data_IF_382835714867
#
_entry.id   IF_382835714867
#
_cell.length_a   1.000
_cell.length_b   1.000
_cell.length_c   1.000
_cell.angle_alpha   90.00
_cell.angle_beta   90.00
_cell.angle_gamma   90.00
#
_symmetry.space_group_name_H-M   'P 1'
#
loop_
_entity.id
_entity.type
_entity.pdbx_description
1 polymer ?
#
# COMPACT_ATOMS: atom_id res chain seq x y z
N UNK A 1 8.10 17.42 10.16
CA UNK A 1 8.93 16.42 9.73
C UNK A 1 8.28 15.38 9.16
N UNK A 2 8.50 14.35 8.15
CA UNK A 2 7.58 13.36 7.95
C UNK A 2 8.29 12.43 8.46
N UNK A 3 7.91 11.57 10.04
CA UNK A 3 8.45 10.70 10.92
C UNK A 3 8.06 8.98 9.76
N UNK A 4 9.30 8.37 9.58
CA UNK A 4 9.02 6.90 9.51
C UNK A 4 8.40 6.35 10.54
N UNK A 5 7.29 5.95 9.80
CA UNK A 5 6.47 4.41 11.43
C UNK A 5 7.30 3.39 10.80
N UNK A 6 6.97 2.59 9.73
CA UNK A 6 6.96 1.18 9.37
C UNK A 6 7.50 1.52 7.89
N UNK A 7 8.25 0.16 8.00
CA UNK A 7 8.62 -0.43 6.16
C UNK A 7 7.92 -1.56 6.35
N UNK A 8 7.15 -2.06 5.05
CA UNK A 8 6.26 -3.46 5.01
C UNK A 8 7.16 -4.29 3.54
N UNK A 9 7.72 -5.03 3.29
CA UNK A 9 8.16 -5.71 2.44
C UNK A 9 6.88 -6.27 1.42
N UNK A 10 6.76 -6.59 0.33
CA UNK A 10 5.39 -7.49 -0.42
C UNK A 10 6.51 -8.05 -1.02
N UNK A 11 6.57 -9.84 -1.38
CA UNK A 11 6.97 -10.09 -2.47
C UNK A 11 5.54 -10.57 -3.19
N UNK A 12 6.00 -9.95 -4.22
CA UNK A 12 4.50 -9.87 -5.20
C UNK A 12 5.32 -10.89 -6.32
N UNK A 13 4.51 -11.43 -7.60
CA UNK A 13 4.73 -12.23 -8.70
C UNK A 13 5.54 -11.02 -9.41
N UNK A 14 5.34 -9.97 -9.41
CA UNK A 14 5.78 -8.85 -10.13
C UNK A 14 7.25 -8.22 -9.54
N UNK A 15 7.80 -9.13 -8.51
CA UNK A 15 8.87 -8.17 -7.73
C UNK A 15 8.25 -8.20 -6.44
N UNK A 16 9.50 -7.27 -5.99
CA UNK A 16 10.07 -6.99 -4.11
C UNK A 16 9.30 -5.69 -4.31
N UNK A 17 8.42 -5.28 -3.75
CA UNK A 17 7.37 -4.34 -3.23
C UNK A 17 7.71 -3.81 -1.65
N UNK A 18 8.39 -2.48 -1.41
CA UNK A 18 8.50 -1.74 -0.43
C UNK A 18 7.88 -0.54 -0.20
N UNK A 19 6.80 -0.91 0.80
CA UNK A 19 5.79 0.30 1.57
C UNK A 19 6.36 0.73 2.50
N UNK A 20 6.25 2.06 2.65
CA UNK A 20 7.07 3.01 3.46
C UNK A 20 5.17 3.47 4.38
N UNK A 21 5.21 3.28 5.49
CA UNK A 21 4.05 4.47 6.09
C UNK A 21 5.14 5.64 7.10
N UNK A 22 4.98 6.95 6.80
CA UNK A 22 4.99 7.93 7.27
C UNK A 22 4.11 8.66 7.92
N UNK A 23 4.11 8.86 9.17
CA UNK A 23 3.38 10.71 10.30
C UNK A 23 3.77 11.36 9.58
N UNK A 24 3.03 12.20 9.04
CA UNK A 24 2.56 13.42 8.44
C UNK A 24 1.72 14.16 9.07
N UNK A 25 1.31 14.09 9.99
CA UNK A 25 -0.14 14.64 10.98
C UNK A 25 -0.97 14.51 10.84
N UNK A 26 -1.36 13.62 9.79
CA UNK A 26 -3.20 13.09 9.71
C UNK A 26 -3.46 12.08 10.68
N UNK A 27 -4.67 11.97 10.46
CA UNK A 27 -5.31 10.17 10.96
C UNK A 27 -4.80 9.08 10.37
N UNK A 28 -4.49 9.16 9.34
CA UNK A 28 -3.91 7.98 8.49
C UNK A 28 -2.78 8.11 8.26
N UNK A 29 -1.63 7.35 8.14
CA UNK A 29 0.00 7.78 7.55
C UNK A 29 -0.36 7.90 6.00
N UNK A 30 0.62 8.55 5.80
CA UNK A 30 1.20 8.49 4.68
C UNK A 30 1.64 7.61 3.75
N UNK A 31 1.43 6.72 2.75
CA UNK A 31 1.64 5.84 2.40
C UNK A 31 2.90 5.99 0.88
N UNK A 32 3.83 5.45 0.61
CA UNK A 32 4.51 5.75 -0.53
C UNK A 32 5.55 4.07 -0.67
N UNK A 33 4.85 3.83 -2.02
CA UNK A 33 4.94 2.27 -2.74
C UNK A 33 6.50 2.17 -3.33
N UNK A 34 7.57 1.54 -2.99
CA UNK A 34 8.84 1.68 -4.10
C UNK A 34 8.81 -0.14 -4.60
N UNK A 35 8.97 0.14 -5.59
CA UNK A 35 9.46 -1.22 -6.04
C UNK A 35 10.76 -1.69 -6.21
N UNK A 36 11.10 -2.99 -5.92
CA UNK A 36 12.60 -3.13 -5.61
C UNK A 36 13.05 -3.98 -6.91
N UNK A 37 13.90 -3.25 -7.82
CA UNK A 37 14.25 -4.28 -8.86
C UNK A 37 16.16 -4.06 -8.79
N UNK A 38 17.06 -4.94 -8.81
CA UNK A 38 18.18 -4.96 -8.84
C UNK A 38 19.04 -3.88 -8.31
N UNK A 39 18.62 -4.12 -6.48
CA UNK A 39 18.85 -3.20 -5.15
C UNK A 39 18.40 -1.61 -5.26
N UNK A 40 17.70 -1.07 -6.37
CA UNK A 40 17.32 -0.09 -6.71
C UNK A 40 15.76 0.09 -6.52
N UNK A 41 15.31 1.55 -5.66
CA UNK A 41 13.89 1.27 -5.36
C UNK A 41 13.51 2.49 -6.63
N UNK A 42 12.61 2.03 -6.86
CA UNK A 42 11.70 3.27 -7.98
C UNK A 42 10.50 3.69 -6.98
N UNK A 43 9.83 4.57 -7.37
CA UNK A 43 8.91 5.12 -7.03
C UNK A 43 7.54 4.74 -7.92
N UNK A 44 6.92 4.04 -7.18
CA UNK A 44 5.43 3.82 -8.29
C UNK A 44 4.74 4.72 -8.04
N UNK A 45 4.16 5.34 -9.27
CA UNK A 45 3.97 6.32 -9.99
C UNK A 45 1.87 6.55 -9.81
N UNK A 46 1.45 5.24 -9.61
CA UNK A 46 0.31 4.96 -9.16
C UNK A 46 0.02 3.97 -8.10
N UNK A 47 0.30 4.70 -7.02
CA UNK A 47 0.17 3.75 -6.03
C UNK A 47 -1.11 3.19 -5.70
N UNK A 48 -2.26 3.62 -5.85
CA UNK A 48 -3.95 3.50 -5.95
C UNK A 48 -3.89 2.27 -7.16
N UNK A 49 -3.49 2.53 -8.15
CA UNK A 49 -3.75 1.12 -9.09
C UNK A 49 -2.65 -0.29 -8.75
N UNK A 50 -1.32 0.02 -8.30
CA UNK A 50 -0.69 -0.87 -7.54
C UNK A 50 -1.24 -1.77 -6.29
N UNK A 51 -1.33 -0.78 -5.11
CA UNK A 51 -2.66 -1.94 -4.55
C UNK A 51 -3.41 -2.52 -4.33
N UNK A 52 -4.31 -2.11 -5.90
CA UNK A 52 -5.56 -2.90 -6.29
C UNK A 52 -4.81 -3.95 -7.04
N UNK A 53 -3.37 -4.10 -7.46
CA UNK A 53 -3.30 -5.17 -8.38
C UNK A 53 -2.61 -5.93 -7.35
N UNK A 54 -1.98 -5.79 -6.13
CA UNK A 54 -1.78 -6.48 -5.17
C UNK A 54 -2.71 -7.04 -4.47
N UNK A 55 -3.80 -6.63 -4.19
CA UNK A 55 -4.98 -7.06 -2.97
C UNK A 55 -5.79 -8.22 -4.21
N UNK A 56 -5.74 -8.19 -5.60
CA UNK A 56 -6.03 -9.09 -6.20
C UNK A 56 -5.40 -10.48 -6.63
N UNK A 57 -3.93 -9.88 -6.34
CA UNK A 57 -3.00 -10.64 -6.46
C UNK A 57 -3.18 -11.84 -5.12
N UNK A 58 -2.63 -11.57 -4.01
CA UNK A 58 -3.14 -12.22 -2.38
C UNK A 58 -4.62 -12.25 -2.35
N UNK A 59 -5.50 -12.11 -3.03
CA UNK A 59 -6.71 -12.48 -3.41
C UNK A 59 -7.40 -12.04 -1.37
N UNK A 60 -6.80 -10.49 -1.27
CA UNK A 60 -7.11 -9.94 0.19
C UNK A 60 -8.92 -9.50 0.43
N UNK A 61 -9.30 -9.37 -1.04
CA UNK A 61 -10.77 -8.92 -1.00
C UNK A 61 -11.47 -7.60 -0.27
N UNK A 62 -10.29 -6.40 -0.08
CA UNK A 62 -10.41 -5.55 0.45
C UNK A 62 -11.19 -4.65 -0.60
N UNK A 63 -12.24 -4.22 -0.33
CA UNK A 63 -13.29 -3.48 -1.18
C UNK A 63 -12.75 -1.94 -1.28
N UNK A 64 -12.21 -1.70 -2.14
CA UNK A 64 -11.50 -0.51 -2.29
C UNK A 64 -12.84 0.50 -3.42
N UNK A 65 -13.45 -0.24 -4.28
CA UNK A 65 -14.87 0.85 -4.80
C UNK A 65 -15.67 0.32 -3.98
N UNK A 66 -16.41 0.36 -2.70
CA UNK A 66 -17.99 -0.19 -2.20
C UNK A 66 -19.08 0.74 -3.25
N UNK A 67 -19.83 -0.22 -3.35
CA UNK A 67 -21.40 -0.11 -4.17
C UNK A 67 -22.07 1.49 -3.34
N UNK A 68 -21.99 1.63 -2.00
CA UNK A 68 -22.87 2.61 -1.49
C UNK A 68 -21.89 3.61 -0.65
N UNK A 69 -20.65 3.64 -0.71
CA UNK A 69 -19.84 5.49 -0.56
C UNK A 69 -18.55 5.19 -1.78
N UNK A 70 -18.24 6.29 -1.43
CA UNK A 70 -17.02 7.18 -2.16
C UNK A 70 -16.01 5.83 -1.92
N UNK A 71 -15.27 5.73 -3.28
CA UNK A 71 -14.01 5.11 -3.51
C UNK A 71 -13.12 5.31 -1.97
N UNK A 72 -12.20 3.89 -1.10
CA UNK A 72 -11.26 4.70 -0.19
C UNK A 72 -10.23 5.11 -1.11
N UNK A 73 -9.92 6.63 -0.34
CA UNK A 73 -8.58 6.93 -0.79
C UNK A 73 -7.43 6.18 -0.44
N UNK A 74 -6.16 6.71 -1.15
CA UNK A 74 -4.90 5.63 -1.30
C UNK A 74 -4.58 5.40 0.07
N UNK A 75 -4.93 6.15 1.01
CA UNK A 75 -4.54 5.82 2.87
C UNK A 75 -5.22 4.97 3.25
N UNK A 76 -6.76 4.87 3.38
CA UNK A 76 -7.85 3.82 3.69
C UNK A 76 -7.28 2.51 3.08
N UNK A 77 -7.26 2.62 1.52
CA UNK A 77 -6.96 1.07 0.94
C UNK A 77 -5.81 0.78 1.40
N UNK A 78 -4.67 1.33 1.19
CA UNK A 78 -3.22 1.06 2.26
C UNK A 78 -3.58 0.08 3.09
N UNK A 79 -4.52 0.88 4.19
CA UNK A 79 -4.12 0.37 5.80
C UNK A 79 -5.13 -0.85 5.83
N UNK A 80 -5.80 -0.56 4.93
CA UNK A 80 -6.66 -2.29 4.67
C UNK A 80 -5.70 -3.50 4.18
N UNK A 81 -5.27 -3.06 3.35
CA UNK A 81 -4.41 -4.02 2.41
C UNK A 81 -3.44 -4.44 3.33
N UNK A 82 -2.57 -3.77 3.48
CA UNK A 82 -1.36 -3.60 5.43
C UNK A 82 -2.34 -4.74 6.68
N UNK A 83 -3.29 -4.46 6.52
CA UNK A 83 -3.77 -4.95 7.87
C UNK A 83 -4.05 -6.83 7.25
N UNK A 84 -4.30 -6.90 6.50
CA UNK A 84 -4.93 -8.16 5.72
C UNK A 84 -3.28 -8.48 5.49
N UNK A 85 -2.25 -7.97 4.96
CA UNK A 85 -1.11 -8.59 4.41
C UNK A 85 -0.42 -8.96 6.12
N UNK A 86 -0.46 -8.16 6.85
CA UNK A 86 -0.03 -8.84 8.41
C UNK A 86 -0.71 -9.61 8.79
N UNK A 87 -1.89 -10.28 8.57
CA UNK A 87 -2.89 -11.37 9.43
C UNK A 87 -3.63 -10.42 10.53
N UNK A 88 -3.82 -9.20 10.82
CA UNK A 88 -4.31 -8.17 11.74
C UNK A 88 -5.97 -8.10 11.27
#
# INVERSE_FOLDING_TARGET
MNKLLETIEVKSVNGLYRIYLFNDGNALPKLVIYQVADGNETLVKNMYRELKRLNEEFSFGVEYEPKDRIKLNTREFGREFIKKFKGI
#
